data_IF_223550540562
#
_entry.id   IF_223550540562
#
_cell.length_a   1.000
_cell.length_b   1.000
_cell.length_c   1.000
_cell.angle_alpha   90.00
_cell.angle_beta   90.00
_cell.angle_gamma   90.00
#
_symmetry.space_group_name_H-M   'P 1'
#
loop_
_entity.id
_entity.type
_entity.pdbx_description
1 polymer ?
#
# COMPACT_ATOMS: atom_id res chain seq x y z
N UNK A 1 -8.69 13.13 -31.04
CA UNK A 1 -7.85 13.63 -30.30
C UNK A 1 -7.32 12.59 -29.75
N UNK A 2 -5.46 12.39 -29.93
CA UNK A 2 -5.12 10.85 -29.72
C UNK A 2 -3.58 11.21 -28.72
N UNK A 3 -3.49 10.26 -28.25
CA UNK A 3 -2.06 10.20 -27.00
C UNK A 3 -1.28 9.40 -27.77
N UNK A 4 -0.33 9.32 -28.05
CA UNK A 4 0.53 8.68 -28.57
C UNK A 4 2.31 8.79 -28.16
N UNK A 5 2.98 8.18 -28.34
CA UNK A 5 4.69 7.93 -28.29
C UNK A 5 5.56 7.94 -29.84
N UNK A 6 5.55 8.73 -30.61
CA UNK A 6 6.73 8.29 -31.47
C UNK A 6 8.28 8.60 -31.42
N UNK A 7 9.14 7.03 -31.65
CA UNK A 7 10.24 6.65 -31.38
C UNK A 7 11.27 6.93 -29.75
N UNK A 8 10.48 7.07 -28.47
CA UNK A 8 10.34 7.54 -27.98
C UNK A 8 11.56 6.68 -27.12
N UNK A 9 12.46 7.36 -26.41
CA UNK A 9 13.63 6.57 -25.96
C UNK A 9 14.06 7.52 -24.90
N UNK A 10 14.49 6.39 -23.43
CA UNK A 10 15.03 7.46 -22.12
C UNK A 10 15.97 6.20 -21.53
N UNK A 11 17.09 6.66 -21.45
CA UNK A 11 18.19 6.44 -20.41
C UNK A 11 18.79 7.14 -19.43
N UNK A 12 18.96 6.77 -18.55
CA UNK A 12 19.98 7.39 -17.30
C UNK A 12 21.00 6.78 -17.28
N UNK A 13 21.80 7.46 -17.46
CA UNK A 13 23.50 7.92 -18.08
C UNK A 13 23.40 6.41 -18.79
N UNK A 14 24.22 5.52 -18.84
CA UNK A 14 24.41 4.26 -19.20
C UNK A 14 23.39 3.04 -19.72
N UNK A 15 22.38 3.18 -18.68
CA UNK A 15 21.47 1.98 -18.90
C UNK A 15 19.94 2.70 -19.19
N UNK A 16 19.71 1.65 -20.15
CA UNK A 16 18.69 2.25 -21.55
C UNK A 16 17.45 1.50 -20.49
N UNK A 17 16.49 2.62 -20.30
CA UNK A 17 15.38 1.98 -19.82
C UNK A 17 14.24 1.91 -20.46
N UNK A 18 13.72 2.56 -21.76
CA UNK A 18 12.86 2.57 -22.68
C UNK A 18 13.31 2.84 -24.05
N UNK A 19 13.55 2.22 -25.03
CA UNK A 19 13.72 2.19 -26.38
C UNK A 19 13.10 1.65 -27.58
N UNK A 20 13.11 3.09 -28.45
CA UNK A 20 12.04 3.31 -29.49
C UNK A 20 10.90 2.88 -29.69
N UNK A 21 9.82 3.32 -28.55
CA UNK A 21 8.63 3.05 -28.28
C UNK A 21 8.08 3.78 -29.02
N UNK A 22 7.04 2.98 -29.77
CA UNK A 22 5.90 3.59 -30.65
C UNK A 22 4.54 3.17 -29.79
N UNK A 23 4.05 3.98 -29.29
CA UNK A 23 2.19 3.53 -29.10
C UNK A 23 1.45 4.71 -29.02
N UNK A 24 0.17 3.77 -29.79
CA UNK A 24 -1.10 4.95 -29.51
C UNK A 24 -1.98 4.51 -28.57
N UNK A 25 -2.65 4.85 -27.74
CA UNK A 25 -3.45 4.94 -26.98
C UNK A 25 -4.95 5.17 -27.32
N UNK A 26 -5.96 4.75 -27.59
CA UNK A 26 -7.38 4.99 -27.65
C UNK A 26 -7.88 6.25 -26.84
N UNK A 27 -8.09 7.31 -27.39
CA UNK A 27 -9.25 8.35 -27.08
C UNK A 27 -10.55 7.73 -26.15
N UNK A 28 -10.99 8.10 -24.85
CA UNK A 28 -11.62 7.79 -24.01
C UNK A 28 -11.37 6.36 -23.56
N UNK A 29 -10.36 5.93 -23.76
CA UNK A 29 -9.96 4.10 -23.18
C UNK A 29 -9.81 4.27 -21.72
N UNK A 30 -9.91 3.19 -21.39
CA UNK A 30 -9.28 2.93 -20.15
C UNK A 30 -7.68 1.66 -19.78
N UNK A 31 -6.68 1.82 -20.02
CA UNK A 31 -5.90 1.15 -19.94
C UNK A 31 -4.84 1.03 -18.93
N UNK A 32 -4.62 -0.06 -18.87
CA UNK A 32 -3.95 -1.04 -18.02
C UNK A 32 -2.64 -0.86 -18.35
N UNK A 33 -1.47 -0.30 -17.48
CA UNK A 33 -0.26 -1.08 -17.75
C UNK A 33 0.31 -2.44 -16.40
N UNK A 34 0.88 -2.88 -16.86
CA UNK A 34 1.43 -3.88 -16.07
C UNK A 34 2.98 -4.48 -16.39
N UNK A 35 3.48 -5.33 -15.41
CA UNK A 35 5.23 -5.70 -15.79
C UNK A 35 5.45 -6.14 -14.29
N UNK A 36 6.89 -6.67 -14.17
CA UNK A 36 7.47 -6.57 -13.04
C UNK A 36 8.30 -5.81 -12.56
N UNK A 37 7.69 -5.14 -11.10
CA UNK A 37 8.41 -4.02 -10.30
C UNK A 37 9.91 -3.93 -10.88
N UNK A 38 10.20 -2.63 -10.86
CA UNK A 38 11.11 -1.40 -11.31
C UNK A 38 11.79 -1.52 -12.78
N UNK A 39 10.95 -2.63 -13.38
CA UNK A 39 10.64 -2.57 -14.69
C UNK A 39 11.18 -0.50 -15.65
N UNK A 40 10.33 0.34 -14.64
CA UNK A 40 9.87 1.71 -15.43
C UNK A 40 9.11 1.68 -15.70
N UNK A 41 7.49 1.32 -15.45
CA UNK A 41 6.32 1.69 -15.11
C UNK A 41 5.84 3.27 -14.79
N UNK A 42 6.51 3.20 -13.28
CA UNK A 42 6.18 4.83 -12.97
C UNK A 42 6.85 5.60 -14.26
N UNK A 43 8.47 5.31 -14.91
CA UNK A 43 8.89 5.98 -15.52
C UNK A 43 8.75 6.25 -16.89
N UNK A 44 7.97 5.31 -17.39
CA UNK A 44 6.87 5.47 -18.63
C UNK A 44 5.80 6.40 -17.88
N UNK A 45 5.17 6.66 -17.46
CA UNK A 45 4.16 7.27 -17.06
C UNK A 45 4.28 8.70 -16.59
N UNK A 46 5.77 9.26 -16.27
CA UNK A 46 5.99 10.65 -15.92
C UNK A 46 6.49 11.06 -17.29
N UNK A 47 7.17 10.09 -18.22
CA UNK A 47 7.50 10.37 -19.91
C UNK A 47 6.10 10.88 -20.38
N UNK A 48 4.70 10.42 -20.33
CA UNK A 48 3.75 10.87 -20.68
C UNK A 48 3.10 12.03 -19.97
N UNK A 49 3.79 12.28 -18.87
CA UNK A 49 2.97 13.77 -18.10
C UNK A 49 4.27 15.08 -18.62
N UNK A 50 4.82 13.92 -19.30
CA UNK A 50 6.61 15.66 -19.91
C UNK A 50 7.30 15.88 -18.70
N UNK A 51 7.63 14.98 -17.30
CA UNK A 51 8.59 15.26 -16.82
C UNK A 51 10.05 14.92 -17.05
N UNK A 52 10.55 14.45 -17.70
CA UNK A 52 11.71 14.40 -19.06
C UNK A 52 11.54 15.31 -20.31
N UNK A 53 12.30 16.63 -19.87
CA UNK A 53 13.16 17.28 -20.99
C UNK A 53 13.64 17.06 -21.90
N UNK A 54 14.50 15.80 -22.04
CA UNK A 54 15.67 15.48 -22.48
C UNK A 54 15.03 13.41 -22.86
N UNK A 55 13.95 13.86 -23.58
CA UNK A 55 13.67 12.29 -23.98
C UNK A 55 13.94 12.26 -25.59
N UNK A 56 14.76 11.95 -26.50
CA UNK A 56 14.71 10.99 -27.92
C UNK A 56 12.72 11.23 -27.96
N UNK A 57 12.66 11.43 -29.10
CA UNK A 57 11.40 11.35 -30.03
C UNK A 57 10.00 12.17 -29.58
N UNK A 58 9.34 12.11 -29.58
CA UNK A 58 7.64 12.77 -29.44
C UNK A 58 6.62 12.56 -28.35
N UNK A 59 6.06 13.42 -27.89
CA UNK A 59 4.69 12.63 -26.69
C UNK A 59 3.86 13.53 -27.25
N UNK A 60 2.81 13.47 -28.03
CA UNK A 60 1.24 13.44 -28.36
C UNK A 60 0.57 13.32 -27.30
N UNK A 61 -0.13 14.24 -26.71
CA UNK A 61 -1.52 14.20 -25.94
C UNK A 61 -2.56 15.25 -26.41
N UNK A 62 -3.73 14.31 -26.43
CA UNK A 62 -4.56 15.31 -27.02
C UNK A 62 -4.23 16.41 -28.17
N UNK A 63 -3.78 15.90 -29.17
CA UNK A 63 -2.87 16.61 -30.19
C UNK A 63 -1.80 17.88 -29.89
N UNK A 64 -1.20 17.72 -28.96
CA UNK A 64 -0.12 18.86 -28.40
C UNK A 64 1.12 17.78 -28.17
N UNK A 65 1.88 18.33 -28.33
CA UNK A 65 3.37 17.87 -27.91
C UNK A 65 3.48 18.07 -26.45
N UNK A 66 3.61 17.43 -25.72
CA UNK A 66 3.56 18.00 -24.22
C UNK A 66 4.55 18.23 -23.59
N UNK A 67 6.14 17.91 -24.41
CA UNK A 67 7.38 18.29 -23.70
C UNK A 67 7.53 19.90 -24.05
N UNK A 68 6.70 20.10 -25.07
CA UNK A 68 7.06 21.50 -25.30
C UNK A 68 6.12 22.80 -24.66
N UNK A 69 5.44 22.28 -23.80
CA UNK A 69 4.22 22.83 -23.28
C UNK A 69 4.46 23.19 -22.02
N UNK A 70 4.53 24.47 -21.57
CA UNK A 70 4.79 24.56 -19.81
C UNK A 70 3.91 24.17 -19.09
N UNK A 71 4.45 24.06 -18.21
CA UNK A 71 3.52 23.21 -16.64
C UNK A 71 2.55 23.48 -16.39
N UNK A 72 1.99 24.70 -16.44
CA UNK A 72 0.55 25.00 -16.36
C UNK A 72 -0.50 24.90 -17.56
N UNK A 73 0.06 24.99 -18.72
CA UNK A 73 -0.58 24.35 -20.03
C UNK A 73 -0.43 22.62 -20.13
N UNK A 74 0.37 21.97 -19.65
CA UNK A 74 0.33 20.92 -19.74
C UNK A 74 -0.47 20.19 -18.29
N UNK A 75 -0.57 20.59 -17.23
CA UNK A 75 -1.23 20.06 -16.42
C UNK A 75 -2.89 20.56 -16.55
N UNK A 76 -3.64 21.07 -17.99
CA UNK A 76 -4.47 21.21 -18.47
C UNK A 76 -4.81 19.85 -19.24
N UNK A 77 -4.04 19.23 -20.00
CA UNK A 77 -4.00 17.58 -20.48
C UNK A 77 -3.35 16.50 -19.75
N UNK A 78 -2.58 16.78 -18.78
CA UNK A 78 -2.52 15.44 -18.08
C UNK A 78 -2.55 15.75 -16.79
N UNK A 79 -3.52 15.10 -16.00
CA UNK A 79 -3.19 14.83 -14.50
C UNK A 79 -2.65 13.87 -14.37
N UNK A 80 -1.56 14.04 -13.27
CA UNK A 80 -1.04 12.76 -12.59
C UNK A 80 -1.29 12.49 -11.17
N UNK A 81 -1.19 11.55 -10.61
CA UNK A 81 -1.40 10.94 -8.87
C UNK A 81 -0.45 10.14 -9.18
N UNK A 82 0.35 10.71 -8.06
CA UNK A 82 1.89 9.86 -7.68
C UNK A 82 1.60 8.93 -6.85
N UNK A 83 2.52 7.47 -6.67
CA UNK A 83 2.87 6.86 -5.69
C UNK A 83 2.50 6.59 -4.47
N UNK A 84 3.37 7.91 -4.24
CA UNK A 84 3.09 8.74 -2.68
C UNK A 84 2.48 10.03 -2.72
N UNK A 85 0.66 9.92 -2.81
CA UNK A 85 0.58 11.21 -2.47
C UNK A 85 0.86 12.28 -1.68
N UNK A 86 1.65 11.74 -0.61
CA UNK A 86 2.61 13.28 0.65
C UNK A 86 3.52 13.92 -0.41
N UNK A 87 4.09 13.95 -1.68
CA UNK A 87 4.86 14.13 -2.42
C UNK A 87 3.93 15.38 -3.07
N UNK A 88 2.55 15.08 -2.96
CA UNK A 88 1.93 15.80 -4.41
C UNK A 88 1.43 17.33 -3.90
N UNK A 89 1.27 17.16 -1.89
CA UNK A 89 0.49 18.00 -1.41
C UNK A 89 1.03 19.63 -0.79
N UNK A 90 0.47 20.78 -1.47
CA UNK A 90 1.63 21.75 -1.15
C UNK A 90 0.96 22.61 -0.04
N UNK A 91 -0.76 22.36 0.03
CA UNK A 91 -1.24 23.42 0.95
C UNK A 91 -1.92 22.74 2.24
N UNK A 92 -2.69 22.85 3.51
CA UNK A 92 -2.52 22.33 4.68
C UNK A 92 -3.79 21.60 4.65
N UNK A 93 -4.98 21.79 4.11
CA UNK A 93 -6.73 20.99 3.94
C UNK A 93 -6.76 20.76 2.59
N UNK A 94 -7.40 19.29 2.29
CA UNK A 94 -8.16 19.04 0.93
C UNK A 94 -8.59 20.36 0.02
N UNK A 95 -9.48 20.87 0.75
CA UNK A 95 -9.87 21.93 -0.02
C UNK A 95 -8.94 23.14 -0.16
N UNK A 96 -8.02 23.60 0.28
CA UNK A 96 -7.08 24.25 -0.04
C UNK A 96 -6.68 23.72 -1.63
N UNK A 97 -6.26 22.97 -1.27
CA UNK A 97 -5.26 22.29 -2.36
C UNK A 97 -5.93 22.25 -3.23
N UNK A 98 -7.25 21.85 -3.66
CA UNK A 98 -8.12 21.75 -4.55
C UNK A 98 -8.26 23.12 -5.27
N UNK A 99 -8.52 24.29 -4.64
CA UNK A 99 -8.49 25.82 -4.64
C UNK A 99 -7.14 26.21 -5.34
N UNK A 100 -6.13 26.53 -5.01
CA UNK A 100 -4.39 26.09 -5.02
C UNK A 100 -4.53 25.51 -6.87
N UNK A 101 -4.69 24.37 -6.60
CA UNK A 101 -4.39 23.67 -7.89
C UNK A 101 -5.47 24.38 -9.42
N UNK A 102 -6.50 24.52 -8.80
CA UNK A 102 -7.20 25.51 -9.91
C UNK A 102 -7.09 26.92 -10.36
N UNK A 103 -6.25 27.58 -9.54
CA UNK A 103 -5.78 29.16 -9.54
C UNK A 103 -4.30 28.64 -10.18
N UNK A 104 -4.11 27.66 -10.50
CA UNK A 104 -2.64 27.45 -10.96
C UNK A 104 -2.99 27.11 -12.53
N UNK A 105 -3.89 26.52 -12.26
CA UNK A 105 -4.33 25.97 -13.86
C UNK A 105 -5.29 27.44 -14.84
N UNK A 106 -5.04 28.75 -14.01
CA UNK A 106 -5.40 29.69 -14.14
C UNK A 106 -7.16 29.26 -14.29
N UNK A 107 -8.13 28.66 -14.28
CA UNK A 107 -9.14 28.35 -13.91
C UNK A 107 -10.38 30.14 -13.43
N UNK A 108 -11.55 30.46 -14.13
CA UNK A 108 -11.81 31.53 -13.78
C UNK A 108 -12.30 31.67 -12.22
N UNK A 109 -12.40 32.19 -11.57
CA UNK A 109 -12.89 32.13 -10.39
C UNK A 109 -14.28 32.19 -10.00
N UNK A 110 -14.78 32.32 -11.04
CA UNK A 110 -16.45 32.55 -10.69
C UNK A 110 -16.50 30.32 -10.67
N UNK A 111 -15.69 29.98 -11.07
CA UNK A 111 -15.96 28.41 -11.54
C UNK A 111 -15.21 27.20 -10.21
N UNK A 112 -13.90 27.90 -9.94
CA UNK A 112 -13.20 27.31 -9.01
C UNK A 112 -14.01 26.43 -7.93
N UNK A 113 -15.49 27.39 -7.15
CA UNK A 113 -15.97 26.68 -6.31
C UNK A 113 -16.93 26.16 -6.24
N UNK A 114 -17.13 25.77 -7.74
CA UNK A 114 -18.34 24.56 -8.48
C UNK A 114 -17.37 23.52 -8.66
N UNK A 115 -16.02 23.41 -9.25
CA UNK A 115 -15.61 22.73 -9.72
C UNK A 115 -14.70 21.63 -8.18
N UNK A 116 -14.30 22.53 -7.40
CA UNK A 116 -14.01 22.10 -5.73
C UNK A 116 -15.25 21.45 -5.75
N UNK A 117 -16.04 22.07 -5.28
CA UNK A 117 -17.22 20.86 -4.68
C UNK A 117 -17.66 19.62 -5.34
N UNK A 118 -17.98 19.81 -7.31
CA UNK A 118 -18.17 18.98 -7.74
C UNK A 118 -16.37 17.64 -7.32
N UNK A 119 -15.58 17.63 -7.31
CA UNK A 119 -14.72 16.97 -7.07
C UNK A 119 -14.98 16.21 -5.87
N UNK A 120 -14.70 17.32 -5.02
CA UNK A 120 -15.03 16.39 -3.41
C UNK A 120 -16.49 15.83 -3.08
N UNK A 121 -17.29 15.89 -4.12
CA UNK A 121 -18.96 14.73 -3.99
C UNK A 121 -18.18 14.19 -4.69
N UNK A 122 -17.83 13.95 -5.75
CA UNK A 122 -17.14 13.02 -7.08
C UNK A 122 -16.34 11.47 -6.33
N UNK A 123 -15.45 12.12 -5.38
CA UNK A 123 -14.65 11.38 -4.58
C UNK A 123 -15.06 11.01 -3.49
N UNK A 124 -16.29 11.18 -2.76
CA UNK A 124 -16.60 11.41 -1.97
C UNK A 124 -15.84 11.71 0.15
N UNK A 125 -15.30 12.51 -0.17
CA UNK A 125 -14.18 13.49 0.50
C UNK A 125 -14.91 14.92 1.37
N UNK A 126 -16.13 14.87 1.47
CA UNK A 126 -17.11 15.86 2.14
C UNK A 126 -16.82 16.20 3.61
N UNK A 127 -16.83 14.91 4.07
CA UNK A 127 -16.59 14.61 5.82
C UNK A 127 -14.99 15.40 6.43
N UNK A 128 -14.22 15.33 5.55
CA UNK A 128 -12.64 15.76 6.38
C UNK A 128 -12.19 16.46 4.97
N UNK A 129 -12.86 17.50 3.68
CA UNK A 129 -12.07 18.21 3.16
C UNK A 129 -11.29 19.51 3.84
N UNK A 130 -11.90 19.56 4.71
CA UNK A 130 -11.26 21.25 5.68
C UNK A 130 -10.36 20.53 6.56
N UNK A 131 -10.12 19.04 7.11
CA UNK A 131 -9.26 18.86 7.93
C UNK A 131 -7.87 18.44 7.15
N UNK A 132 -7.10 19.02 8.30
CA UNK A 132 -5.41 18.90 8.19
C UNK A 132 -5.03 17.83 7.21
N UNK A 133 -4.42 17.51 5.99
CA UNK A 133 -3.85 16.72 4.92
C UNK A 133 -3.14 15.88 5.76
N UNK A 134 -2.29 16.54 6.57
CA UNK A 134 -1.17 15.61 7.52
C UNK A 134 -2.04 14.78 8.86
N UNK A 135 -3.31 15.02 8.75
CA UNK A 135 -3.85 14.53 10.24
C UNK A 135 -4.57 13.11 9.48
N UNK A 136 -4.75 12.67 7.89
CA UNK A 136 -5.56 11.97 6.88
C UNK A 136 -4.82 10.79 7.23
N UNK A 137 -5.25 9.81 7.00
CA UNK A 137 -4.61 8.00 6.88
C UNK A 137 -4.48 8.03 5.54
N UNK A 138 -3.61 7.18 5.30
CA UNK A 138 -3.05 7.21 3.97
C UNK A 138 -4.06 6.91 2.78
N UNK A 139 -5.39 6.09 3.36
CA UNK A 139 -6.30 5.49 2.29
C UNK A 139 -7.21 7.11 2.08
N UNK A 140 -7.59 8.23 2.52
CA UNK A 140 -7.99 9.59 2.52
C UNK A 140 -7.03 10.54 2.45
N UNK A 141 -5.82 10.79 2.10
CA UNK A 141 -4.95 11.07 1.51
C UNK A 141 -4.72 10.39 0.06
N UNK A 142 -4.88 9.22 -0.42
CA UNK A 142 -5.10 8.74 -1.73
C UNK A 142 -6.18 9.42 -2.07
N UNK A 143 -7.55 9.66 -1.60
CA UNK A 143 -9.06 10.33 -2.17
C UNK A 143 -8.66 11.32 -2.11
N UNK A 144 -7.89 12.81 -1.28
CA UNK A 144 -7.94 13.70 -1.82
C UNK A 144 -6.80 14.27 -3.04
N UNK A 145 -6.23 13.08 -3.11
CA UNK A 145 -5.21 13.28 -4.40
C UNK A 145 -5.57 12.85 -5.42
N UNK A 146 -6.36 11.87 -5.66
CA UNK A 146 -7.80 11.75 -6.81
C UNK A 146 -8.54 12.68 -6.73
N UNK A 147 -9.14 13.59 -6.05
CA UNK A 147 -10.24 14.43 -6.03
C UNK A 147 -9.30 16.05 -6.55
N UNK A 148 -8.13 16.07 -6.44
CA UNK A 148 -7.31 17.12 -6.83
C UNK A 148 -6.77 16.93 -8.50
N UNK A 149 -6.72 15.98 -8.85
CA UNK A 149 -6.99 15.49 -10.62
C UNK A 149 -7.72 15.28 -11.18
N UNK A 150 -8.65 14.99 -10.30
CA UNK A 150 -10.31 15.03 -10.69
C UNK A 150 -10.86 16.49 -11.16
N UNK A 151 -10.56 17.20 -10.35
CA UNK A 151 -10.54 18.79 -10.30
C UNK A 151 -10.00 19.51 -11.88
N UNK A 152 -8.76 18.97 -11.94
CA UNK A 152 -8.21 19.42 -13.47
C UNK A 152 -8.82 19.25 -15.05
N UNK A 153 -10.32 18.52 -15.01
CA UNK A 153 -10.78 18.21 -16.04
C UNK A 153 -9.49 17.59 -17.38
N UNK A 154 -8.45 17.33 -16.92
CA UNK A 154 -7.07 16.80 -17.85
C UNK A 154 -7.91 15.96 -19.07
N UNK A 155 -7.26 15.70 -20.11
CA UNK A 155 -7.65 14.74 -21.11
C UNK A 155 -7.24 13.43 -20.98
N UNK A 156 -5.94 13.55 -20.44
CA UNK A 156 -5.60 11.95 -19.91
C UNK A 156 -5.40 12.31 -18.48
N UNK A 157 -5.76 11.11 -17.73
CA UNK A 157 -5.43 10.95 -16.13
C UNK A 157 -4.45 9.67 -16.31
N UNK A 158 -3.20 9.68 -15.41
CA UNK A 158 -1.77 8.96 -15.27
C UNK A 158 -1.70 8.76 -13.65
N UNK A 159 -1.84 7.54 -13.57
CA UNK A 159 -2.58 6.93 -12.04
C UNK A 159 -1.38 5.88 -11.81
N UNK A 160 -0.69 6.06 -10.92
CA UNK A 160 0.44 5.36 -10.31
C UNK A 160 0.62 5.34 -8.93
N UNK A 161 0.00 3.27 -9.35
CA UNK A 161 -0.52 2.71 -7.74
C UNK A 161 -1.91 3.38 -7.10
N UNK A 162 -2.46 4.27 -8.03
CA UNK A 162 -4.05 4.71 -7.25
C UNK A 162 -4.21 3.97 -5.80
N UNK A 163 -4.75 3.02 -5.91
CA UNK A 163 -5.21 2.40 -4.42
C UNK A 163 -4.06 1.57 -3.47
N UNK A 164 -3.30 1.52 -3.42
CA UNK A 164 -2.12 1.08 -2.83
C UNK A 164 -2.52 0.98 -1.10
N UNK A 165 -3.18 1.72 -0.65
CA UNK A 165 -3.73 1.91 0.55
C UNK A 165 -4.98 2.22 1.17
N UNK A 166 -5.89 2.06 0.07
CA UNK A 166 -7.09 2.02 0.37
C UNK A 166 -8.00 0.47 0.30
N UNK A 167 -8.81 0.48 1.23
CA UNK A 167 -9.80 -0.66 1.67
C UNK A 167 -10.79 -1.24 -0.05
N UNK A 168 -11.11 -2.32 0.15
CA UNK A 168 -11.46 -3.34 -1.04
C UNK A 168 -12.55 -2.01 -1.41
N UNK A 169 -13.68 -1.88 -0.32
CA UNK A 169 -14.88 -1.21 -0.81
C UNK A 169 -14.66 0.33 -1.68
N UNK A 170 -13.85 1.13 -0.64
CA UNK A 170 -13.15 2.50 -1.48
C UNK A 170 -12.53 2.22 -2.68
N UNK A 171 -12.17 0.95 -3.13
CA UNK A 171 -11.29 0.72 -4.10
C UNK A 171 -12.36 0.40 -5.72
N UNK A 172 -13.20 0.06 -5.12
CA UNK A 172 -13.90 -0.51 -6.01
C UNK A 172 -14.90 0.62 -6.40
N UNK A 173 -15.50 1.65 -5.79
CA UNK A 173 -16.33 2.53 -5.45
C UNK A 173 -15.67 3.49 -6.63
N UNK A 174 -14.48 4.01 -6.17
CA UNK A 174 -12.93 4.93 -7.11
C UNK A 174 -13.05 4.09 -8.32
N UNK A 175 -12.97 3.01 -8.61
CA UNK A 175 -12.98 2.22 -10.11
C UNK A 175 -14.21 2.49 -10.57
N UNK A 176 -15.31 2.27 -10.49
CA UNK A 176 -16.68 2.69 -10.72
C UNK A 176 -16.48 4.29 -11.50
N UNK A 177 -15.97 5.26 -10.42
CA UNK A 177 -15.67 6.69 -10.44
C UNK A 177 -14.88 6.81 -11.77
N UNK A 178 -13.95 6.42 -11.94
CA UNK A 178 -13.10 6.59 -12.67
C UNK A 178 -13.36 5.82 -14.22
N UNK A 179 -14.47 5.07 -13.63
CA UNK A 179 -15.02 4.38 -15.50
C UNK A 179 -15.74 5.27 -16.06
N UNK A 180 -16.59 6.29 -14.83
CA UNK A 180 -17.50 7.07 -15.80
C UNK A 180 -16.93 8.50 -16.34
N UNK A 181 -15.49 8.88 -15.68
CA UNK A 181 -14.78 9.65 -16.49
C UNK A 181 -14.37 9.49 -17.62
N UNK A 182 -13.70 8.24 -17.75
CA UNK A 182 -13.79 7.19 -19.08
C UNK A 182 -14.89 7.70 -19.91
N UNK A 183 -15.56 7.58 -19.35
CA UNK A 183 -17.17 7.17 -20.34
C UNK A 183 -17.40 8.59 -20.95
N UNK A 184 -17.32 9.87 -19.85
CA UNK A 184 -17.30 11.43 -20.10
C UNK A 184 -16.29 11.81 -20.82
N UNK A 185 -15.38 11.30 -22.33
CA UNK A 185 -14.22 11.58 -22.56
C UNK A 185 -13.11 11.17 -21.89
N UNK A 186 -12.68 11.02 -20.87
CA UNK A 186 -10.96 11.22 -20.14
C UNK A 186 -10.59 9.70 -20.80
N UNK A 187 -9.23 10.14 -21.12
CA UNK A 187 -8.54 8.49 -21.51
C UNK A 187 -7.71 8.14 -19.93
N UNK A 188 -7.45 7.19 -19.30
CA UNK A 188 -7.20 6.61 -18.37
C UNK A 188 -5.99 5.72 -18.39
N UNK A 189 -4.69 5.72 -18.10
CA UNK A 189 -3.65 4.89 -18.00
C UNK A 189 -3.86 4.61 -16.45
N UNK A 190 -3.53 3.61 -15.88
CA UNK A 190 -3.54 2.84 -14.47
C UNK A 190 -2.36 2.17 -14.73
N UNK A 191 -1.71 2.05 -13.31
CA UNK A 191 -0.51 1.82 -13.17
C UNK A 191 -0.96 0.46 -11.88
N UNK A 192 -1.41 -0.70 -11.74
CA UNK A 192 -1.35 -1.72 -10.09
C UNK A 192 -1.01 -2.53 -10.22
N UNK A 193 -0.95 -3.19 -8.96
CA UNK A 193 -0.34 -4.96 -8.78
C UNK A 193 -1.59 -5.57 -8.39
N UNK A 194 -2.71 -5.30 -8.20
CA UNK A 194 -4.26 -6.17 -7.62
C UNK A 194 -4.47 -6.07 -9.15
N UNK A 195 -4.79 -6.77 -10.01
CA UNK A 195 -5.31 -7.03 -11.95
C UNK A 195 -6.51 -7.37 -11.44
N UNK A 196 -7.15 -8.11 -10.10
CA UNK A 196 -8.52 -8.62 -10.34
C UNK A 196 -9.69 -7.68 -10.23
N UNK A 197 -9.30 -6.45 -10.15
CA UNK A 197 -10.31 -5.54 -10.54
C UNK A 197 -10.47 -4.79 -11.62
N UNK A 198 -9.75 -4.77 -12.57
CA UNK A 198 -9.41 -4.49 -13.85
C UNK A 198 -9.64 -5.13 -14.63
N UNK A 199 -9.98 -6.38 -14.57
CA UNK A 199 -10.68 -7.31 -15.80
C UNK A 199 -11.96 -6.86 -16.32
N UNK A 200 -12.71 -6.28 -15.63
CA UNK A 200 -13.79 -5.75 -16.58
C UNK A 200 -14.11 -4.22 -16.84
N UNK A 201 -13.31 -3.38 -16.44
CA UNK A 201 -12.96 -2.23 -16.77
C UNK A 201 -11.48 -1.78 -17.38
N UNK A 202 -10.67 -2.46 -17.67
CA UNK A 202 -10.05 -2.18 -19.00
C UNK A 202 -10.38 -2.09 -20.22
N UNK A 203 -10.12 -1.40 -21.14
CA UNK A 203 -10.56 -1.51 -22.84
C UNK A 203 -9.37 -1.72 -23.29
N UNK A 204 -8.43 -2.26 -22.83
CA UNK A 204 -6.67 -2.72 -22.87
C UNK A 204 -5.90 -2.73 -22.26
N UNK A 205 -5.09 -3.60 -22.34
CA UNK A 205 -4.03 -4.21 -21.43
C UNK A 205 -2.79 -4.01 -21.96
N UNK A 206 -2.09 -3.80 -21.45
CA UNK A 206 -0.08 -3.68 -21.80
C UNK A 206 0.62 -4.06 -21.22
N UNK A 207 1.68 -4.99 -21.17
CA UNK A 207 2.68 -5.25 -20.73
C UNK A 207 3.97 -4.52 -21.02
N UNK A 208 4.01 -4.04 -19.77
CA UNK A 208 5.97 -3.91 -20.07
C UNK A 208 6.84 -4.91 -19.84
N UNK A 209 7.50 -5.12 -20.59
CA UNK A 209 8.59 -6.66 -20.56
C UNK A 209 9.80 -6.12 -21.41
N UNK A 210 11.46 -6.36 -21.23
CA UNK A 210 12.75 -6.07 -22.34
C UNK A 210 12.76 -5.02 -22.59
N UNK A 211 12.17 -3.67 -22.11
CA UNK A 211 12.36 -2.60 -22.04
C UNK A 211 10.85 -2.03 -23.39
N UNK A 212 10.06 -3.06 -23.61
CA UNK A 212 9.06 -2.59 -24.62
C UNK A 212 7.29 -2.93 -24.02
N UNK A 213 6.52 -1.89 -24.61
CA UNK A 213 5.81 -1.81 -23.94
C UNK A 213 5.02 -2.43 -25.27
N UNK A 214 3.98 -3.51 -25.28
CA UNK A 214 3.07 -4.12 -25.81
C UNK A 214 1.40 -4.43 -25.39
N UNK A 215 0.32 -4.51 -26.10
CA UNK A 215 -0.27 -4.90 -25.85
C UNK A 215 -1.01 -6.67 -25.73
N UNK A 216 -1.13 -6.86 -24.26
CA UNK A 216 -2.03 -8.49 -24.59
C UNK A 216 -3.24 -8.20 -24.85
N UNK A 217 -3.46 -9.68 -25.29
CA UNK A 217 -4.71 -10.09 -25.15
C UNK A 217 -5.44 -10.72 -24.17
N UNK A 218 -6.86 -10.64 -23.39
CA UNK A 218 -7.60 -10.76 -23.07
C UNK A 218 -7.62 -12.58 -22.22
N UNK A 219 -7.67 -13.44 -23.06
CA UNK A 219 -6.86 -14.46 -22.64
C UNK A 219 -5.37 -14.69 -21.75
N UNK A 220 -4.65 -13.80 -22.37
CA UNK A 220 -3.29 -13.53 -22.13
C UNK A 220 -3.49 -13.11 -20.72
N UNK A 221 -4.27 -11.83 -20.68
CA UNK A 221 -4.02 -11.07 -19.22
C UNK A 221 -5.05 -12.02 -17.76
N UNK A 222 -6.07 -12.78 -18.66
CA UNK A 222 -6.77 -13.81 -17.46
C UNK A 222 -5.89 -15.08 -16.59
N UNK A 223 -4.94 -15.25 -17.41
CA UNK A 223 -3.87 -16.20 -17.31
C UNK A 223 -3.07 -15.66 -16.40
N UNK A 224 -2.93 -13.74 -16.09
CA UNK A 224 -2.35 -13.41 -14.91
C UNK A 224 -3.22 -13.03 -14.16
N UNK A 225 -4.40 -13.27 -13.79
CA UNK A 225 -5.17 -12.90 -12.76
C UNK A 225 -4.64 -14.25 -11.63
N UNK A 226 -4.77 -13.81 -10.42
CA UNK A 226 -5.35 -14.61 -9.34
C UNK A 226 -5.97 -15.35 -9.11
N UNK A 227 -6.10 -16.77 -9.68
CA UNK A 227 -6.70 -18.04 -9.52
C UNK A 227 -7.53 -17.61 -8.60
N UNK A 228 -9.22 -17.85 -8.65
CA UNK A 228 -10.17 -17.37 -7.74
C UNK A 228 -9.85 -19.17 -7.17
N UNK A 229 -9.22 -18.69 -5.86
CA UNK A 229 -8.78 -19.99 -4.91
C UNK A 229 -9.79 -19.45 -3.64
N UNK A 230 -10.40 -20.39 -3.62
CA UNK A 230 -11.19 -20.61 -2.17
C UNK A 230 -10.59 -21.53 -0.89
N UNK A 231 -10.03 -20.23 0.00
CA UNK A 231 -9.13 -20.40 1.13
C UNK A 231 -10.13 -20.95 2.62
N UNK A 232 -9.57 -22.40 3.49
CA UNK A 232 -10.49 -23.01 4.14
C UNK A 232 -9.77 -22.77 5.60
N UNK A 233 -9.76 -22.31 6.44
CA UNK A 233 -9.47 -21.84 7.73
C UNK A 233 -9.50 -22.31 8.83
N UNK A 234 -8.33 -23.02 9.55
CA UNK A 234 -9.22 -23.43 10.89
C UNK A 234 -9.40 -22.38 11.94
N UNK A 235 -10.56 -22.76 12.80
CA UNK A 235 -10.48 -22.10 14.08
C UNK A 235 -9.64 -22.33 15.19
N UNK A 236 -9.06 -21.84 16.16
CA UNK A 236 -8.30 -22.29 16.80
C UNK A 236 -8.77 -22.51 17.89
N UNK A 237 -8.78 -23.81 18.72
CA UNK A 237 -9.30 -24.14 19.78
C UNK A 237 -9.12 -23.44 21.55
N UNK A 238 -7.50 -22.99 21.39
CA UNK A 238 -6.68 -22.66 22.42
C UNK A 238 -5.91 -21.31 22.05
N UNK A 239 -5.78 -20.35 22.82
CA UNK A 239 -4.84 -19.59 22.81
C UNK A 239 -3.72 -19.05 24.22
N UNK A 240 -2.63 -18.30 23.79
CA UNK A 240 -1.84 -18.06 24.83
C UNK A 240 -2.65 -16.47 24.95
N UNK A 241 -2.58 -16.18 24.52
CA UNK A 241 -3.19 -14.14 24.47
C UNK A 241 -5.18 -14.24 24.42
N UNK A 242 -5.48 -14.44 25.36
CA UNK A 242 -7.61 -14.61 25.34
C UNK A 242 -7.90 -12.72 25.39
N UNK A 243 -9.16 -12.88 25.00
CA UNK A 243 -9.47 -11.84 24.93
C UNK A 243 -11.44 -11.54 25.92
N UNK A 244 -11.22 -11.65 26.69
CA UNK A 244 -12.87 -11.65 27.55
C UNK A 244 -13.37 -10.14 27.48
N UNK A 245 -15.12 -10.05 27.07
CA UNK A 245 -15.41 -9.06 27.26
C UNK A 245 -14.39 -7.68 26.72
N UNK A 246 -13.91 -7.84 25.78
CA UNK A 246 -13.07 -6.33 25.17
C UNK A 246 -13.91 -5.49 24.82
N UNK A 247 -13.72 -4.38 24.76
CA UNK A 247 -14.14 -3.62 23.90
C UNK A 247 -13.24 -2.52 23.67
N UNK A 248 -13.17 -1.92 22.60
CA UNK A 248 -11.99 -1.17 21.97
C UNK A 248 -12.80 0.64 21.52
N UNK A 249 -12.21 1.41 21.77
CA UNK A 249 -12.79 2.54 22.10
C UNK A 249 -11.83 3.71 21.48
N UNK A 250 -12.39 4.45 20.93
CA UNK A 250 -11.58 5.92 20.17
C UNK A 250 -12.40 7.10 21.04
N UNK A 251 -11.80 7.89 22.31
CA UNK A 251 -12.73 8.54 22.87
C UNK A 251 -13.94 7.70 23.34
N UNK A 252 -15.16 8.46 23.38
CA UNK A 252 -16.53 8.30 23.37
C UNK A 252 -16.89 7.05 22.47
N UNK A 253 -16.34 6.50 21.10
CA UNK A 253 -17.05 5.76 20.01
C UNK A 253 -16.57 4.79 20.31
N UNK A 254 -17.20 4.08 20.05
CA UNK A 254 -16.91 2.50 20.32
C UNK A 254 -16.35 1.78 19.22
N UNK A 255 -15.70 1.61 18.66
CA UNK A 255 -15.09 0.65 17.44
C UNK A 255 -16.10 -0.29 17.01
N UNK A 256 -15.58 -1.86 18.06
CA UNK A 256 -16.11 -2.94 18.40
C UNK A 256 -15.79 -3.70 19.91
N UNK A 257 -16.35 -4.50 19.82
CA UNK A 257 -16.18 -5.31 21.00
C UNK A 257 -16.67 -7.04 20.76
N UNK A 258 -15.53 -7.89 21.36
CA UNK A 258 -14.83 -9.34 21.78
C UNK A 258 -15.39 -9.74 22.51
N UNK A 259 -16.31 -10.72 22.70
CA UNK A 259 -16.80 -11.53 24.47
C UNK A 259 -16.18 -12.53 24.64
N UNK A 260 -15.49 -13.38 23.88
CA UNK A 260 -14.44 -14.16 23.81
C UNK A 260 -13.79 -14.37 22.13
N UNK A 261 -12.18 -14.39 22.80
CA UNK A 261 -11.43 -13.96 21.67
C UNK A 261 -9.97 -15.28 21.80
N UNK A 262 -9.98 -16.34 21.38
CA UNK A 262 -8.48 -17.05 21.97
C UNK A 262 -7.12 -16.68 20.91
N UNK A 263 -6.52 -16.08 20.68
CA UNK A 263 -5.42 -15.93 19.68
C UNK A 263 -4.29 -17.42 19.06
N UNK A 264 -4.72 -17.81 18.42
CA UNK A 264 -4.05 -19.32 18.12
C UNK A 264 -2.27 -19.07 18.35
N UNK A 265 -2.11 -20.72 18.99
CA UNK A 265 -0.94 -20.50 19.37
C UNK A 265 0.21 -21.58 18.44
N UNK A 266 0.14 -21.40 17.62
CA UNK A 266 0.71 -21.55 16.13
C UNK A 266 0.68 -20.74 15.09
N UNK A 267 1.45 -20.40 14.00
CA UNK A 267 1.18 -19.94 12.70
C UNK A 267 0.45 -18.72 12.25
N UNK A 268 0.02 -18.28 11.22
CA UNK A 268 -0.14 -16.83 11.11
C UNK A 268 -1.42 -16.93 10.59
N UNK A 269 -2.10 -15.83 11.75
CA UNK A 269 -3.31 -15.59 11.31
C UNK A 269 -3.48 -14.30 10.86
N UNK A 270 -4.56 -14.21 9.82
CA UNK A 270 -4.57 -13.02 9.25
C UNK A 270 -5.79 -12.09 9.75
N UNK A 271 -6.19 -10.66 10.29
CA UNK A 271 -6.92 -10.01 10.26
C UNK A 271 -7.33 -9.30 9.26
N UNK A 272 -8.41 -9.00 8.52
CA UNK A 272 -8.98 -8.32 7.68
C UNK A 272 -9.94 -7.66 8.09
N UNK A 273 -10.76 -5.93 7.46
CA UNK A 273 -11.76 -5.36 7.96
C UNK A 273 -11.98 -4.23 7.40
N UNK A 274 -12.68 -3.30 7.20
CA UNK A 274 -12.85 -1.97 6.52
C UNK A 274 -11.76 -0.90 7.45
N UNK A 275 -10.87 -0.01 6.40
CA UNK A 275 -10.49 0.62 7.25
C UNK A 275 -11.09 2.02 8.26
N UNK A 276 -10.13 2.28 9.44
CA UNK A 276 -11.06 2.80 10.43
C UNK A 276 -12.08 2.01 11.48
N UNK A 277 -12.09 0.97 11.04
CA UNK A 277 -12.99 -0.11 12.04
C UNK A 277 -12.17 -0.49 13.39
N UNK A 278 -10.74 -0.17 13.71
CA UNK A 278 -10.42 -0.38 14.97
C UNK A 278 -9.24 -1.89 15.15
N UNK A 279 -8.84 -1.83 13.68
CA UNK A 279 -7.32 -3.07 13.99
C UNK A 279 -6.08 -2.48 14.22
N UNK A 280 -5.49 -1.29 14.04
CA UNK A 280 -4.53 -1.15 14.82
C UNK A 280 -4.43 -0.80 15.56
N UNK A 281 -6.19 -0.39 16.39
CA UNK A 281 -6.13 -0.10 17.92
C UNK A 281 -6.36 -1.12 18.49
N UNK A 282 -7.02 -2.36 18.28
CA UNK A 282 -6.33 -3.45 18.68
C UNK A 282 -5.46 -3.87 19.11
N UNK A 283 -4.29 -3.79 18.11
CA UNK A 283 -2.80 -4.37 18.11
C UNK A 283 -2.35 -3.50 19.00
N UNK A 284 -2.67 -2.51 19.38
CA UNK A 284 -2.38 -1.39 20.31
C UNK A 284 -2.66 -1.87 21.48
N UNK A 285 -4.11 -1.83 21.80
CA UNK A 285 -4.43 -2.63 22.97
C UNK A 285 -3.59 -4.01 23.09
N UNK A 286 -3.47 -4.92 22.69
CA UNK A 286 -3.13 -5.90 23.06
C UNK A 286 -1.44 -5.56 23.18
N UNK A 287 -0.81 -4.53 22.89
CA UNK A 287 0.39 -4.16 23.10
C UNK A 287 0.40 -3.55 24.50
N UNK A 288 -0.63 -3.36 25.38
CA UNK A 288 -0.78 -1.82 26.00
C UNK A 288 -0.15 -0.23 25.93
N UNK A 289 -0.57 -0.31 24.50
CA UNK A 289 0.01 1.09 23.88
C UNK A 289 -1.18 2.03 24.33
N UNK A 290 -2.81 1.26 24.13
CA UNK A 290 -3.91 1.94 24.22
C UNK A 290 -4.98 1.24 25.32
N UNK A 291 -5.89 1.74 25.56
CA UNK A 291 -6.62 1.50 27.04
C UNK A 291 -7.76 0.81 26.17
N UNK A 292 -8.39 -0.48 27.29
CA UNK A 292 -9.74 -0.80 26.66
C UNK A 292 -10.27 -1.70 27.99
N UNK A 293 -11.32 -1.67 27.36
CA UNK A 293 -12.35 -2.10 28.53
C UNK A 293 -12.50 -3.88 28.19
N UNK A 294 -12.61 -4.65 29.84
CA UNK A 294 -12.64 -5.80 29.92
C UNK A 294 -11.39 -6.38 29.96
N UNK A 295 -11.10 -7.70 29.52
CA UNK A 295 -9.62 -8.68 29.90
C UNK A 295 -9.16 -8.87 28.98
N UNK A 296 -7.82 -8.73 28.98
CA UNK A 296 -6.65 -9.99 28.30
C UNK A 296 -5.89 -10.58 28.81
N UNK A 297 -5.65 -11.44 28.74
CA UNK A 297 -4.72 -12.13 29.61
C UNK A 297 -3.87 -13.15 28.77
N UNK A 298 -2.52 -13.25 28.86
CA UNK A 298 -1.83 -13.89 28.31
C UNK A 298 -1.22 -15.16 29.36
N UNK A 299 -1.39 -16.27 28.68
CA UNK A 299 -0.91 -17.40 29.55
C UNK A 299 -1.70 -17.81 30.89
N UNK A 300 -3.06 -17.00 30.98
CA UNK A 300 -4.05 -16.96 32.41
C UNK A 300 -3.66 -15.73 33.44
N UNK A 301 -2.52 -15.06 32.93
CA UNK A 301 -2.51 -13.62 33.67
C UNK A 301 -2.83 -12.61 33.04
N UNK A 302 -3.85 -11.57 33.71
CA UNK A 302 -4.19 -10.20 33.10
C UNK A 302 -2.89 -9.62 32.98
N UNK A 303 -2.81 -8.77 31.79
CA UNK A 303 -1.65 -8.32 30.86
C UNK A 303 -1.73 -6.83 31.45
N UNK A 304 -2.58 -6.58 32.29
CA UNK A 304 -2.67 -4.98 33.25
C UNK A 304 -2.14 -5.40 34.26
N UNK A 305 -1.79 -6.41 34.87
CA UNK A 305 -0.89 -6.48 36.24
C UNK A 305 0.83 -7.20 35.65
N UNK A 306 0.89 -7.62 34.42
CA UNK A 306 2.14 -7.97 34.24
C UNK A 306 3.24 -6.33 33.88
N UNK A 307 4.35 -7.18 34.46
CA UNK A 307 5.46 -5.91 34.08
C UNK A 307 5.65 -5.63 32.72
N UNK A 308 5.64 -4.47 32.29
CA UNK A 308 5.78 -3.86 31.09
C UNK A 308 6.88 -4.40 30.15
N UNK A 309 8.04 -4.72 30.80
CA UNK A 309 9.56 -4.94 30.13
C UNK A 309 9.15 -6.61 30.00
N UNK A 310 9.11 -7.05 30.94
CA UNK A 310 8.44 -8.63 30.51
C UNK A 310 7.44 -9.03 29.43
N UNK A 311 6.69 -8.29 29.70
CA UNK A 311 5.25 -8.55 28.45
C UNK A 311 5.61 -8.35 27.29
N UNK A 312 6.29 -6.93 27.27
CA UNK A 312 6.91 -6.72 25.76
C UNK A 312 7.90 -7.59 25.09
N UNK A 313 8.64 -8.56 26.00
CA UNK A 313 9.07 -9.43 25.40
C UNK A 313 8.47 -10.99 24.83
N UNK A 314 7.20 -10.70 25.28
CA UNK A 314 6.53 -12.37 24.69
C UNK A 314 4.95 -11.75 23.49
N UNK A 315 5.20 -9.93 23.93
CA UNK A 315 3.67 -10.00 22.62
C UNK A 315 4.92 -8.21 21.73
N UNK A 316 4.63 -8.28 20.43
CA UNK A 316 5.14 -7.41 20.35
C UNK A 316 5.07 -6.84 18.47
N UNK A 317 4.40 -5.60 18.42
CA UNK A 317 4.15 -4.68 17.30
C UNK A 317 5.30 -4.00 16.39
N UNK A 318 4.86 -4.31 15.11
CA UNK A 318 5.23 -4.10 13.94
C UNK A 318 4.36 -2.97 13.40
N UNK A 319 5.66 -1.73 13.70
CA UNK A 319 4.07 -0.30 13.59
C UNK A 319 3.88 -0.09 11.91
N UNK A 320 2.96 0.00 11.30
CA UNK A 320 2.75 0.26 10.47
C UNK A 320 3.40 1.80 9.02
N UNK A 321 3.99 2.48 10.13
CA UNK A 321 4.91 3.60 9.89
C UNK A 321 6.54 2.58 10.73
N UNK A 322 7.49 2.32 9.78
CA UNK A 322 8.70 1.57 9.82
C UNK A 322 8.97 2.82 10.34
N UNK A 323 9.39 4.65 10.24
CA UNK A 323 10.19 5.24 11.11
C UNK A 323 10.23 5.18 12.17
N UNK A 324 8.74 4.70 13.07
CA UNK A 324 8.83 4.76 14.62
C UNK A 324 9.37 3.51 15.12
N UNK A 325 9.88 2.29 14.27
CA UNK A 325 10.31 1.45 15.20
C UNK A 325 11.87 1.60 15.38
N UNK A 326 12.84 2.29 14.34
CA UNK A 326 14.06 2.16 14.57
C UNK A 326 14.74 3.05 15.38
N UNK A 327 15.49 2.60 16.40
CA UNK A 327 16.39 3.22 17.33
C UNK A 327 17.95 3.27 16.95
N UNK A 328 18.78 3.17 15.99
CA UNK A 328 20.03 3.22 15.26
C UNK A 328 19.67 4.12 14.16
N UNK A 329 20.90 4.46 14.04
CA UNK A 329 20.90 5.59 12.38
C UNK A 329 21.36 4.78 11.08
N UNK A 330 22.12 3.53 11.69
CA UNK A 330 22.63 3.00 10.57
C UNK A 330 21.78 1.18 10.65
N UNK A 331 21.76 0.60 9.21
CA UNK A 331 21.47 -0.67 9.18
C UNK A 331 22.30 -1.95 10.02
N UNK A 332 23.42 -1.52 9.95
CA UNK A 332 24.40 -2.52 10.61
C UNK A 332 24.35 -2.31 12.30
N UNK A 333 24.07 -1.33 12.55
CA UNK A 333 23.48 -0.89 13.67
C UNK A 333 22.11 -1.14 14.45
N UNK A 334 21.20 -1.13 13.41
CA UNK A 334 19.71 -1.41 14.37
C UNK A 334 20.00 -3.08 13.96
N UNK A 335 20.79 -3.50 13.26
CA UNK A 335 20.80 -5.25 12.98
C UNK A 335 21.20 -5.73 14.54
N UNK A 336 22.48 -5.36 15.35
CA UNK A 336 23.51 -5.47 16.06
C UNK A 336 22.46 -5.28 16.94
N UNK A 337 21.78 -4.37 17.66
CA UNK A 337 20.95 -3.87 18.44
C UNK A 337 19.87 -5.29 18.91
N UNK A 338 19.36 -5.34 17.45
CA UNK A 338 18.35 -6.63 17.65
C UNK A 338 18.95 -7.94 17.49
N UNK A 339 20.41 -8.60 17.26
CA UNK A 339 21.02 -9.24 18.06
C UNK A 339 20.78 -10.05 19.23
N UNK A 340 21.73 -8.47 19.74
CA UNK A 340 21.78 -8.64 20.99
C UNK A 340 20.44 -8.70 22.15
N UNK A 341 19.57 -8.76 21.64
CA UNK A 341 18.18 -9.07 21.64
C UNK A 341 17.46 -10.08 21.84
N UNK A 342 17.93 -10.57 20.83
CA UNK A 342 17.24 -11.66 20.67
C UNK A 342 17.28 -13.09 21.64
N UNK A 343 16.03 -14.21 21.25
CA UNK A 343 15.64 -14.43 22.10
C UNK A 343 16.70 -16.57 22.60
N UNK A 344 17.17 -16.87 20.62
CA UNK A 344 17.82 -17.56 20.24
C UNK A 344 18.86 -17.16 19.37
N UNK A 345 19.78 -16.63 20.24
CA UNK A 345 21.34 -16.24 19.81
C UNK A 345 21.77 -17.22 18.40
N UNK A 346 21.85 -18.71 18.65
CA UNK A 346 22.77 -19.66 17.90
C UNK A 346 21.88 -19.93 16.73
N UNK A 347 20.55 -19.40 16.56
CA UNK A 347 19.91 -19.15 15.64
C UNK A 347 19.64 -18.04 14.22
N UNK A 348 21.11 -17.81 14.84
CA UNK A 348 20.88 -16.13 13.66
C UNK A 348 22.72 -15.92 13.81
N UNK A 349 23.54 -16.76 13.59
CA UNK A 349 24.58 -16.30 12.85
C UNK A 349 25.10 -15.62 11.69
N UNK A 350 26.02 -15.40 11.47
CA UNK A 350 26.19 -14.01 10.84
C UNK A 350 25.51 -14.52 9.42
N UNK A 351 26.15 -15.47 9.12
CA UNK A 351 25.40 -16.60 7.52
C UNK A 351 24.17 -16.62 7.55
N UNK A 352 23.48 -16.61 8.03
CA UNK A 352 21.98 -16.52 8.23
C UNK A 352 21.27 -15.15 7.98
N UNK A 353 21.63 -14.62 8.87
CA UNK A 353 21.53 -13.03 8.86
C UNK A 353 21.82 -12.65 7.67
N UNK A 354 22.97 -12.51 6.55
CA UNK A 354 22.82 -12.15 5.33
C UNK A 354 22.40 -13.36 4.19
N UNK A 355 21.65 -14.38 4.39
CA UNK A 355 20.76 -14.92 3.50
C UNK A 355 19.46 -14.32 3.50
N UNK A 356 18.95 -13.85 4.86
CA UNK A 356 17.81 -13.32 4.61
C UNK A 356 17.70 -11.56 3.90
N UNK A 357 19.46 -11.08 4.60
CA UNK A 357 19.60 -9.49 3.93
C UNK A 357 19.31 -10.04 2.26
N UNK A 358 20.17 -10.87 1.75
CA UNK A 358 20.28 -10.72 0.09
C UNK A 358 18.61 -11.08 -0.47
N UNK A 359 17.82 -12.10 0.88
CA UNK A 359 16.77 -12.71 -0.05
C UNK A 359 15.69 -11.17 0.01
N UNK A 360 15.72 -10.37 0.70
CA UNK A 360 15.04 -8.91 0.76
C UNK A 360 15.84 -7.78 0.48
N UNK A 361 16.73 -8.40 -0.60
CA UNK A 361 17.50 -7.21 -1.03
C UNK A 361 18.14 -5.75 -0.38
N UNK A 362 19.30 -6.32 1.22
CA UNK A 362 19.22 -5.58 1.90
C UNK A 362 20.77 -5.38 2.43
N UNK A 363 21.59 -6.52 1.52
CA UNK A 363 22.98 -6.81 1.70
C UNK A 363 23.69 -5.93 0.80
N UNK A 364 24.48 -5.41 1.85
CA UNK A 364 25.16 -4.70 1.72
C UNK A 364 25.00 -3.26 1.95
N UNK A 365 23.97 -3.16 2.33
CA UNK A 365 23.18 -1.91 3.08
C UNK A 365 23.56 -0.93 4.40
N UNK A 366 24.82 -2.42 4.92
CA UNK A 366 24.76 -2.02 6.13
C UNK A 366 24.80 -0.54 6.91
N UNK A 367 26.29 0.36 6.08
CA UNK A 367 26.66 1.61 6.51
C UNK A 367 25.81 2.75 6.19
N UNK A 368 24.71 2.19 5.06
CA UNK A 368 23.84 3.65 4.91
C UNK A 368 22.84 3.65 6.06
N UNK A 369 22.35 5.01 6.26
CA UNK A 369 21.50 5.59 7.14
C UNK A 369 19.76 5.54 6.78
N UNK A 370 19.50 4.68 7.48
CA UNK A 370 18.10 3.89 7.54
C UNK A 370 17.08 4.83 6.96
N UNK A 371 17.25 6.34 6.91
CA UNK A 371 16.54 7.07 7.08
C UNK A 371 16.40 8.05 5.19
N UNK A 372 18.08 7.33 4.70
CA UNK A 372 18.26 7.31 3.45
C UNK A 372 17.55 6.63 2.31
N UNK A 373 16.84 5.02 3.19
CA UNK A 373 16.22 4.11 2.21
C UNK A 373 14.88 4.54 1.84
N UNK A 374 14.58 3.50 0.55
CA UNK A 374 13.66 3.45 0.24
C UNK A 374 12.54 2.95 1.15
N UNK A 375 11.26 3.17 1.06
CA UNK A 375 10.12 3.03 1.77
C UNK A 375 10.06 1.42 1.83
N UNK A 376 10.05 0.67 0.77
CA UNK A 376 10.47 -0.99 0.33
C UNK A 376 11.70 -1.06 1.86
N UNK A 377 12.67 -0.29 1.42
CA UNK A 377 13.79 -1.00 2.32
C UNK A 377 13.52 -1.06 3.72
N UNK A 378 13.29 0.45 4.08
CA UNK A 378 12.75 0.45 5.41
C UNK A 378 11.97 -0.75 5.92
N UNK A 379 10.81 -1.04 5.19
CA UNK A 379 9.95 -2.04 5.63
C UNK A 379 10.17 -2.93 5.75
N UNK A 380 11.41 -3.84 4.70
CA UNK A 380 11.92 -4.88 4.84
C UNK A 380 12.45 -5.10 6.28
N UNK A 381 14.02 -4.22 6.31
CA UNK A 381 14.44 -3.73 7.66
C UNK A 381 13.82 -3.93 8.51
N UNK A 382 13.20 -3.26 8.90
CA UNK A 382 11.66 -3.84 10.17
C UNK A 382 11.44 -4.81 10.63
N UNK A 383 10.83 -5.58 9.26
CA UNK A 383 10.81 -6.93 9.50
C UNK A 383 12.04 -7.52 9.89
N UNK A 384 12.62 -7.69 9.31
CA UNK A 384 14.07 -8.66 9.76
C UNK A 384 14.52 -8.25 10.88
N UNK A 385 14.82 -6.97 11.72
CA UNK A 385 15.05 -7.18 13.11
C UNK A 385 14.29 -7.35 14.07
N UNK A 386 12.73 -7.29 13.48
CA UNK A 386 11.88 -7.35 14.50
C UNK A 386 11.84 -9.32 14.74
N UNK A 387 11.63 -10.21 13.50
CA UNK A 387 12.04 -11.59 13.35
C UNK A 387 12.92 -11.78 14.31
N UNK A 388 14.21 -11.08 14.30
CA UNK A 388 15.55 -11.92 14.71
C UNK A 388 15.58 -11.92 16.46
N UNK A 389 14.86 -10.91 16.79
CA UNK A 389 14.06 -10.54 18.14
C UNK A 389 13.29 -11.85 18.98
N UNK A 390 12.97 -12.92 17.99
CA UNK A 390 12.18 -13.80 17.96
C UNK A 390 11.12 -14.07 19.58
N UNK A 391 10.60 -12.43 19.16
CA UNK A 391 9.44 -12.37 20.20
C UNK A 391 8.10 -13.39 19.65
N UNK A 392 7.29 -13.94 20.84
CA UNK A 392 6.71 -15.06 20.57
C UNK A 392 5.58 -14.79 19.46
N UNK A 393 4.80 -13.62 20.25
CA UNK A 393 3.85 -13.27 19.58
C UNK A 393 3.97 -11.99 19.14
N UNK A 394 4.25 -11.91 17.83
CA UNK A 394 4.76 -10.77 17.02
C UNK A 394 3.20 -10.37 16.07
N UNK A 395 2.73 -8.98 16.48
CA UNK A 395 1.48 -8.01 16.00
C UNK A 395 1.99 -7.52 14.14
N UNK A 396 1.47 -7.80 13.20
CA UNK A 396 2.02 -7.09 12.52
C UNK A 396 0.75 -6.01 11.71
N UNK A 397 1.40 -4.70 11.60
CA UNK A 397 0.27 -3.53 10.65
C UNK A 397 0.98 -3.50 9.75
N UNK A 398 0.17 -3.95 8.78
CA UNK A 398 0.46 -3.58 6.95
C UNK A 398 1.69 -3.41 7.03
N UNK A 399 2.33 -5.04 7.39
CA UNK A 399 3.80 -5.56 7.04
C UNK A 399 4.35 -5.20 5.58
N UNK A 400 3.41 -5.62 4.54
CA UNK A 400 3.64 -5.56 3.14
C UNK A 400 3.22 -4.25 2.58
N UNK A 401 2.66 -3.45 2.89
CA UNK A 401 2.22 -2.52 1.91
C UNK A 401 3.62 -1.28 1.93
N UNK A 402 3.35 -0.92 0.23
CA UNK A 402 4.71 -0.34 -0.13
C UNK A 402 5.36 -1.30 -0.77
N UNK A 403 5.41 -2.49 -0.63
CA UNK A 403 6.29 -3.53 -0.86
C UNK A 403 6.10 -3.62 -2.62
N UNK A 404 7.10 -4.26 -3.40
CA UNK A 404 6.80 -4.79 -5.03
C UNK A 404 6.56 -6.18 -4.45
N UNK A 405 6.18 -6.38 -5.83
CA UNK A 405 5.23 -7.96 -6.07
C UNK A 405 6.54 -9.15 -5.37
N UNK A 406 7.59 -8.82 -6.12
CA UNK A 406 8.67 -9.92 -5.24
C UNK A 406 9.01 -9.59 -3.95
N UNK A 407 8.92 -8.95 -3.51
CA UNK A 407 9.14 -8.02 -1.78
C UNK A 407 7.79 -8.79 -0.97
N UNK A 408 6.89 -9.06 -1.39
CA UNK A 408 5.66 -9.25 -0.92
C UNK A 408 5.77 -10.95 -1.10
N UNK A 409 5.98 -11.62 -2.01
CA UNK A 409 6.33 -12.80 -2.17
C UNK A 409 7.58 -13.43 -1.18
N UNK A 410 8.70 -13.00 -1.16
CA UNK A 410 9.30 -13.45 -0.38
C UNK A 410 9.53 -12.72 1.09
N UNK A 411 8.98 -11.92 1.78
CA UNK A 411 8.54 -11.80 2.80
C UNK A 411 7.39 -12.77 3.46
N UNK A 412 6.40 -13.10 2.60
CA UNK A 412 5.56 -14.05 2.82
C UNK A 412 6.15 -15.84 3.34
N UNK A 413 7.08 -15.94 2.21
CA UNK A 413 7.87 -16.97 2.31
C UNK A 413 8.33 -16.91 4.07
N UNK A 414 9.14 -16.11 4.01
CA UNK A 414 10.14 -15.98 5.21
C UNK A 414 9.03 -16.22 6.61
N UNK A 415 7.83 -15.18 6.53
CA UNK A 415 7.06 -15.62 7.87
C UNK A 415 6.50 -17.01 7.81
N UNK A 416 6.11 -17.54 7.08
CA UNK A 416 5.92 -19.12 6.63
C UNK A 416 6.72 -20.04 7.65
N UNK A 417 7.97 -19.81 6.43
CA UNK A 417 9.10 -20.27 7.39
C UNK A 417 9.86 -20.32 8.54
N UNK A 418 9.68 -19.17 9.42
CA UNK A 418 9.49 -18.91 10.96
C UNK A 418 8.31 -19.72 11.40
N UNK A 419 7.35 -19.02 10.99
CA UNK A 419 6.06 -19.59 11.65
C UNK A 419 6.32 -21.44 12.05
N UNK A 420 6.73 -21.93 10.53
CA UNK A 420 6.66 -23.40 10.94
C UNK A 420 7.80 -23.89 12.04
N UNK A 421 8.87 -23.30 12.47
CA UNK A 421 9.75 -23.61 13.32
C UNK A 421 8.63 -23.67 15.00
N UNK A 422 7.31 -23.05 14.97
CA UNK A 422 6.64 -22.95 15.89
C UNK A 422 6.50 -22.51 17.32
N UNK A 423 7.93 -21.24 17.21
CA UNK A 423 8.37 -20.32 18.37
C UNK A 423 7.61 -19.20 18.09
N UNK A 424 7.58 -18.78 16.73
CA UNK A 424 6.98 -17.26 16.53
C UNK A 424 5.56 -17.35 16.03
N UNK A 425 4.79 -16.82 16.21
CA UNK A 425 3.05 -16.90 16.04
C UNK A 425 2.78 -15.45 14.96
N UNK A 426 2.36 -14.98 13.93
CA UNK A 426 2.13 -13.73 13.41
C UNK A 426 0.74 -13.63 13.28
N UNK A 427 0.17 -12.76 14.11
CA UNK A 427 -0.95 -11.62 13.56
C UNK A 427 -0.98 -10.73 12.71
N UNK A 428 -1.22 -10.62 11.39
CA UNK A 428 -1.03 -9.96 10.30
C UNK A 428 -2.07 -8.91 10.20
N UNK A 429 -2.21 -8.01 10.06
CA UNK A 429 -3.38 -7.09 9.47
C UNK A 429 -2.51 -6.54 7.94
N UNK A 430 -3.54 -6.98 6.90
CA UNK A 430 -3.39 -6.83 5.91
C UNK A 430 -4.02 -6.22 4.78
N UNK A 431 -3.83 -5.94 3.22
CA UNK A 431 -4.92 -5.91 2.13
C UNK A 431 -3.98 -6.53 1.22
N UNK A 432 -2.96 -6.70 1.45
CA UNK A 432 -2.63 -7.75 -0.03
C UNK A 432 -2.82 -9.00 0.67
N UNK A 433 -3.92 -9.54 0.04
CA UNK A 433 -4.46 -11.02 0.33
C UNK A 433 -3.67 -11.93 -0.67
N UNK A 434 -3.72 -11.68 -1.84
CA UNK A 434 -3.34 -13.15 -3.08
C UNK A 434 -1.97 -13.33 -2.68
N UNK A 435 -1.24 -13.42 -2.21
CA UNK A 435 0.27 -13.95 -2.05
C UNK A 435 0.38 -14.45 -0.46
N UNK A 436 -0.29 -13.94 0.57
CA UNK A 436 -0.48 -14.39 1.95
C UNK A 436 -1.38 -15.09 2.13
N UNK A 437 -2.51 -15.25 1.72
CA UNK A 437 -3.90 -15.99 1.86
C UNK A 437 -3.02 -18.07 1.69
N UNK A 438 -2.36 -18.18 0.73
CA UNK A 438 -1.80 -19.50 0.95
C UNK A 438 -0.96 -19.85 2.07
N UNK A 439 -0.54 -18.91 2.99
CA UNK A 439 0.26 -18.85 4.03
C UNK A 439 -0.05 -18.88 5.10
N UNK A 440 -1.59 -18.37 5.26
CA UNK A 440 -2.10 -18.06 6.45
C UNK A 440 -3.21 -19.54 7.11
N UNK A 441 -2.85 -19.85 8.51
CA UNK A 441 -3.81 -21.05 8.96
C UNK A 441 -5.09 -20.47 9.61
N UNK A 442 -5.38 -19.19 10.05
CA UNK A 442 -6.76 -18.75 10.35
C UNK A 442 -6.58 -17.09 10.09
N UNK A 443 -8.16 -16.88 9.82
CA UNK A 443 -8.36 -15.60 9.20
C UNK A 443 -9.75 -15.00 10.15
N UNK A 444 -9.40 -13.97 10.96
CA UNK A 444 -9.92 -13.29 11.42
C UNK A 444 -10.37 -12.08 10.75
N UNK A 445 -11.68 -12.37 10.92
CA UNK A 445 -12.68 -10.73 10.19
C UNK A 445 -13.33 -9.79 11.54
N UNK A 446 -13.35 -8.60 11.18
CA UNK A 446 -13.78 -7.50 11.74
C UNK A 446 -14.81 -6.81 11.11
N UNK A 447 -15.85 -7.22 11.15
CA UNK A 447 -17.23 -6.75 10.71
C UNK A 447 -18.28 -6.28 11.53
N UNK A 448 -19.10 -5.45 11.37
CA UNK A 448 -20.54 -4.83 12.25
C UNK A 448 -19.92 -4.77 13.58
N UNK A 449 -18.85 -3.93 13.69
CA UNK A 449 -18.47 -3.81 15.01
C UNK A 449 -18.36 -5.37 15.75
N UNK A 450 -17.83 -6.86 14.92
CA UNK A 450 -17.80 -7.54 16.17
C UNK A 450 -16.60 -7.87 15.12
N UNK A 451 -15.45 -8.51 16.11
CA UNK A 451 -14.38 -9.19 15.39
C UNK A 451 -14.43 -11.09 15.81
N UNK A 452 -14.01 -11.75 15.05
CA UNK A 452 -14.24 -13.63 14.88
C UNK A 452 -13.75 -14.12 13.74
N UNK A 453 -13.38 -15.03 13.96
CA UNK A 453 -12.90 -16.10 13.44
C UNK A 453 -13.79 -16.62 11.93
N UNK A 454 -13.41 -17.08 11.28
CA UNK A 454 -13.95 -17.46 9.93
C UNK A 454 -13.57 -18.42 9.46
N UNK A 455 -14.24 -19.62 8.65
CA UNK A 455 -13.18 -20.43 8.41
C UNK A 455 -13.55 -20.52 6.84
N UNK A 456 -13.93 -19.67 5.79
CA UNK A 456 -13.81 -19.54 4.65
C UNK A 456 -13.67 -18.45 4.07
N UNK A 457 -12.88 -17.24 3.48
CA UNK A 457 -12.91 -16.35 2.76
C UNK A 457 -13.88 -16.27 1.40
N UNK A 458 -15.09 -15.57 1.93
CA UNK A 458 -15.98 -15.09 0.61
C UNK A 458 -15.75 -14.81 -0.18
#
# INVERSE_FOLDING_TARGET
MTTSLCHVSLSYGDKKIINDLNIEFQDASFNLLIGPSGIGKSTFLRILAGFYPQIEGKVIVADNAIDSLPANLRARYVGFLFQDPNTQFAMTTAFEELVFTLENLQTPRNEIRERVQKAIDFVGINQFSNSKINSLSGGEKQKVALAVIVAMESKLLLLDEPFANIDQASREYLLKKLKQLQASGTTIIVVDHDLSAYEKLADQVWLMADKKIEPISEEEFKKRLPAHQSFDFAIPKKGRLVCDDVTIKIGDRKLFSVNHLSLAESGITLLTGDNGTGKSTFFSALTRLKDYEGKIAYIGKDISKLKIPRYMKEVALVFQNSEKQYLRMTVSEELDLSLEQTRYPVDWPSEVVDEYLQRLNLFGLGDQIIYQLSGGQKKKLQLIVMLIMETPILLLDEPLAGLDFQSVEQVSKILREIADRKRQRFVIISHQLDRLLPKVDFYLRLENQTLKYQEHLL
#
